data_IF_157324256591
#
_entry.id   IF_157324256591
#
_cell.length_a   1.000
_cell.length_b   1.000
_cell.length_c   1.000
_cell.angle_alpha   90.00
_cell.angle_beta   90.00
_cell.angle_gamma   90.00
#
_symmetry.space_group_name_H-M   'P 1'
#
loop_
_entity.id
_entity.type
_entity.pdbx_description
1 polymer ?
#
# COMPACT_ATOMS: atom_id res chain seq x y z
N UNK A 1 1.07 -25.65 -6.61
CA UNK A 1 1.33 -26.82 -5.92
C UNK A 1 1.15 -27.00 -4.47
N UNK A 2 0.43 -28.87 -4.36
CA UNK A 2 -0.09 -29.13 -2.96
C UNK A 2 0.92 -29.39 -2.24
N UNK A 3 0.38 -29.58 -0.90
CA UNK A 3 1.54 -30.22 -0.12
C UNK A 3 1.90 -31.60 -0.48
N UNK A 4 1.44 -32.35 -1.00
CA UNK A 4 1.91 -33.76 -1.68
C UNK A 4 2.84 -33.64 -2.38
N UNK A 5 2.39 -32.65 -3.39
CA UNK A 5 3.56 -32.45 -4.81
C UNK A 5 4.83 -31.93 -4.36
N UNK A 6 4.47 -31.03 -3.57
CA UNK A 6 5.70 -30.27 -2.50
C UNK A 6 6.56 -31.38 -1.62
N UNK A 7 5.94 -32.26 -1.17
CA UNK A 7 6.64 -33.43 -0.01
C UNK A 7 7.98 -33.78 -1.08
N UNK A 8 7.23 -34.77 -2.64
CA UNK A 8 7.67 -35.25 -3.38
C UNK A 8 8.13 -34.84 -4.01
N UNK A 9 8.72 -33.55 -3.76
CA UNK A 9 10.21 -33.41 -4.80
C UNK A 9 11.29 -32.90 -3.92
N UNK A 10 10.97 -32.69 -2.77
CA UNK A 10 12.26 -32.81 -1.88
C UNK A 10 12.73 -33.67 -1.23
N UNK A 11 14.00 -33.78 -1.40
CA UNK A 11 14.47 -35.03 -0.78
C UNK A 11 14.91 -34.70 1.28
N UNK A 12 14.35 -35.35 1.55
CA UNK A 12 14.45 -35.20 2.99
C UNK A 12 13.18 -34.19 3.67
N UNK A 13 12.33 -34.43 2.67
CA UNK A 13 11.12 -33.79 3.54
C UNK A 13 10.33 -35.43 3.39
N UNK A 14 10.12 -35.92 4.40
CA UNK A 14 10.02 -37.19 4.54
C UNK A 14 8.49 -37.62 4.65
N UNK A 15 7.65 -36.41 5.00
CA UNK A 15 6.05 -36.28 5.08
C UNK A 15 5.43 -35.47 4.96
N UNK A 16 4.06 -34.77 4.97
CA UNK A 16 2.98 -33.43 4.51
C UNK A 16 3.08 -33.02 5.90
N UNK A 17 2.95 -33.86 7.50
CA UNK A 17 3.22 -33.60 8.67
C UNK A 17 4.46 -33.01 8.85
N UNK A 18 5.59 -33.30 8.20
CA UNK A 18 6.97 -32.66 8.65
C UNK A 18 6.61 -31.08 7.93
N UNK A 19 6.36 -30.76 6.89
CA UNK A 19 6.05 -30.11 6.24
C UNK A 19 5.20 -29.20 7.27
N UNK A 20 4.25 -29.42 7.23
CA UNK A 20 2.84 -28.67 8.27
C UNK A 20 4.37 -28.36 9.57
N UNK A 21 4.85 -28.91 10.20
CA UNK A 21 5.76 -28.13 11.21
C UNK A 21 6.62 -27.41 11.15
N UNK A 22 7.46 -27.92 9.79
CA UNK A 22 8.12 -27.24 8.76
C UNK A 22 7.63 -25.84 8.80
N UNK A 23 6.35 -25.47 8.64
CA UNK A 23 5.50 -24.02 7.69
C UNK A 23 5.24 -23.61 9.17
N UNK A 24 5.04 -24.18 10.30
CA UNK A 24 4.93 -23.62 11.81
C UNK A 24 5.96 -22.86 12.72
N UNK A 25 6.85 -23.79 12.06
CA UNK A 25 8.24 -23.02 12.54
C UNK A 25 9.02 -21.97 11.56
N UNK A 26 8.83 -22.15 10.55
CA UNK A 26 8.96 -20.97 9.45
C UNK A 26 8.43 -19.74 9.68
N UNK A 27 6.63 -19.54 10.15
CA UNK A 27 5.97 -18.54 10.45
C UNK A 27 6.78 -18.17 11.74
N UNK A 28 6.94 -18.64 12.82
CA UNK A 28 7.35 -18.34 14.31
C UNK A 28 8.77 -17.72 14.34
N UNK A 29 9.43 -18.08 13.52
CA UNK A 29 10.81 -17.77 13.33
C UNK A 29 11.01 -16.44 12.31
N UNK A 30 10.24 -16.58 11.63
CA UNK A 30 10.39 -15.40 10.18
C UNK A 30 9.58 -14.26 9.85
N UNK A 31 8.24 -15.26 10.83
CA UNK A 31 7.03 -14.33 10.10
C UNK A 31 6.38 -14.72 8.55
N UNK A 32 6.89 -15.77 8.20
CA UNK A 32 6.26 -15.98 6.61
C UNK A 32 5.47 -16.74 6.61
N UNK A 33 4.16 -16.17 6.14
CA UNK A 33 3.05 -17.09 5.73
C UNK A 33 3.06 -17.56 4.37
N UNK A 34 2.36 -18.55 4.19
CA UNK A 34 2.50 -19.17 2.88
C UNK A 34 0.65 -18.91 2.26
N UNK A 35 0.59 -18.69 1.53
CA UNK A 35 -0.82 -18.90 0.75
C UNK A 35 -1.78 -19.95 0.44
N UNK A 36 -2.71 -19.86 1.61
CA UNK A 36 -3.98 -21.10 1.41
C UNK A 36 -5.14 -20.62 0.73
N UNK A 37 -5.51 -21.45 -0.51
CA UNK A 37 -6.49 -21.84 -1.10
C UNK A 37 -8.09 -22.43 -0.69
N UNK A 38 -8.97 -21.94 -0.83
CA UNK A 38 -10.69 -23.11 -0.37
C UNK A 38 -10.71 -24.01 -1.51
N UNK A 39 -10.46 -25.20 -1.33
CA UNK A 39 -11.12 -25.90 -2.39
C UNK A 39 -12.36 -26.91 -1.97
N UNK A 40 -12.99 -26.58 -3.03
CA UNK A 40 -14.19 -27.05 -2.97
C UNK A 40 -14.15 -28.80 -3.21
N UNK A 41 -15.45 -29.40 -1.99
CA UNK A 41 -14.71 -30.91 -1.66
C UNK A 41 -16.01 -32.00 -2.06
N UNK A 42 -17.31 -31.55 -1.63
CA UNK A 42 -18.37 -32.11 -2.03
C UNK A 42 -19.40 -30.79 -2.16
N UNK A 43 -20.69 -30.67 -2.34
CA UNK A 43 -22.02 -30.20 -2.82
C UNK A 43 -23.17 -30.53 -2.12
N UNK A 44 -23.50 -30.18 -0.94
CA UNK A 44 -24.65 -30.48 -0.52
C UNK A 44 -25.72 -31.42 -1.28
N UNK A 45 -26.66 -32.52 -1.87
CA UNK A 45 -26.91 -32.41 -2.55
C UNK A 45 -28.88 -31.69 -2.52
N UNK A 46 -29.03 -31.28 -1.12
CA UNK A 46 -30.46 -30.77 -0.50
C UNK A 46 -30.27 -29.17 -0.57
N UNK A 47 -28.98 -28.46 0.33
CA UNK A 47 -28.94 -27.03 -0.01
C UNK A 47 -28.37 -26.33 -0.82
N UNK A 48 -27.72 -27.26 -1.51
CA UNK A 48 -26.64 -26.61 -2.92
C UNK A 48 -25.48 -26.03 -2.33
N UNK A 49 -25.43 -25.53 -1.09
CA UNK A 49 -24.04 -25.52 -0.63
C UNK A 49 -23.17 -26.21 -0.79
N UNK A 50 -21.93 -25.69 -0.83
CA UNK A 50 -20.60 -26.46 -1.31
C UNK A 50 -19.70 -26.19 0.30
N UNK A 51 -19.15 -27.70 0.40
CA UNK A 51 -18.31 -27.74 1.38
C UNK A 51 -16.69 -27.26 0.75
N UNK A 52 -15.98 -27.05 1.78
CA UNK A 52 -14.46 -26.57 1.43
C UNK A 52 -13.68 -26.94 2.20
N UNK A 53 -12.48 -27.51 1.89
CA UNK A 53 -10.86 -27.74 2.54
C UNK A 53 -10.16 -26.19 2.39
N UNK A 54 -9.19 -26.02 3.04
CA UNK A 54 -8.19 -25.41 3.28
C UNK A 54 -6.79 -25.92 2.77
N UNK A 55 -6.10 -25.41 1.75
CA UNK A 55 -4.94 -26.16 1.23
C UNK A 55 -4.31 -24.87 0.96
N UNK A 56 -2.78 -25.46 0.81
CA UNK A 56 -1.45 -24.52 0.62
C UNK A 56 -1.00 -24.60 -0.99
N UNK A 57 -0.73 -23.53 -1.68
CA UNK A 57 -1.03 -22.52 -2.86
C UNK A 57 0.49 -23.28 -2.87
N UNK A 58 1.32 -23.39 -3.19
CA UNK A 58 3.01 -23.42 -3.28
C UNK A 58 3.05 -22.88 -4.40
N UNK A 59 4.19 -22.14 -4.68
CA UNK A 59 4.93 -21.81 -5.46
C UNK A 59 6.07 -22.38 -6.18
N UNK A 60 6.73 -22.27 -7.25
CA UNK A 60 8.27 -22.59 -7.23
C UNK A 60 9.44 -21.66 -7.05
N UNK A 61 8.96 -20.60 -6.19
CA UNK A 61 9.81 -19.81 -5.26
C UNK A 61 10.08 -20.95 -4.02
N UNK A 62 8.45 -21.09 -3.59
CA UNK A 62 8.48 -22.12 -1.95
C UNK A 62 9.10 -23.02 -2.32
N UNK A 63 8.87 -23.75 -3.29
CA UNK A 63 10.08 -24.92 -3.66
C UNK A 63 11.43 -25.05 -3.59
N UNK A 64 11.53 -24.17 -4.11
CA UNK A 64 13.32 -23.51 -4.19
C UNK A 64 14.00 -23.32 -3.00
N UNK A 65 12.77 -22.47 -1.91
CA UNK A 65 12.85 -22.26 -0.70
C UNK A 65 13.51 -23.28 0.30
N UNK A 66 11.73 -24.37 -0.03
CA UNK A 66 11.82 -25.19 0.69
C UNK A 66 13.13 -26.48 0.44
N UNK A 67 13.65 -26.78 -0.68
CA UNK A 67 14.76 -26.96 -1.01
C UNK A 67 16.15 -26.89 -0.36
N UNK A 68 16.46 -25.16 -0.37
CA UNK A 68 17.38 -24.80 0.58
C UNK A 68 17.33 -24.98 1.70
N UNK A 69 16.39 -25.00 2.67
CA UNK A 69 16.12 -25.29 3.62
C UNK A 69 16.49 -26.85 4.25
N UNK A 70 15.88 -27.53 2.93
CA UNK A 70 16.34 -29.40 3.24
C UNK A 70 17.86 -29.41 3.64
N UNK A 71 18.33 -29.01 2.64
CA UNK A 71 19.70 -29.11 2.49
C UNK A 71 20.74 -28.53 3.94
N UNK A 72 20.46 -27.22 3.84
CA UNK A 72 21.19 -26.40 5.01
C UNK A 72 20.57 -27.12 6.53
N UNK A 73 19.72 -27.78 7.02
CA UNK A 73 18.88 -28.26 7.76
C UNK A 73 20.12 -29.21 8.15
N UNK A 74 20.81 -30.24 7.21
CA UNK A 74 21.58 -31.38 7.39
C UNK A 74 23.00 -30.64 8.10
N UNK A 75 23.41 -29.57 7.77
CA UNK A 75 24.68 -28.55 8.16
C UNK A 75 24.75 -28.18 9.36
N UNK A 76 23.28 -27.09 9.57
CA UNK A 76 23.45 -26.12 10.60
C UNK A 76 22.29 -25.84 11.54
N UNK A 77 21.47 -27.41 10.91
CA UNK A 77 20.26 -26.93 12.10
C UNK A 77 18.95 -26.41 11.78
N UNK A 78 17.89 -26.90 12.04
CA UNK A 78 16.62 -26.44 11.02
C UNK A 78 16.21 -24.63 11.69
N UNK A 79 16.31 -24.65 12.98
CA UNK A 79 16.17 -23.29 12.92
C UNK A 79 16.90 -22.42 12.77
N UNK A 80 18.26 -22.45 12.69
CA UNK A 80 19.20 -21.26 12.17
C UNK A 80 19.12 -21.39 10.32
N UNK A 81 19.33 -22.86 9.94
CA UNK A 81 18.31 -22.93 8.07
C UNK A 81 16.62 -21.76 8.03
N UNK A 82 16.16 -21.93 8.76
CA UNK A 82 15.10 -21.61 8.66
C UNK A 82 15.43 -20.05 8.69
N UNK A 83 16.17 -19.35 9.89
CA UNK A 83 16.66 -17.95 9.40
C UNK A 83 17.57 -17.65 8.34
N UNK A 84 18.54 -18.57 7.79
CA UNK A 84 19.22 -18.28 6.22
C UNK A 84 18.75 -18.46 5.15
N UNK A 85 16.83 -18.78 5.13
CA UNK A 85 16.51 -18.93 4.15
C UNK A 85 15.10 -18.15 3.74
N UNK A 86 14.38 -18.16 5.23
CA UNK A 86 13.38 -16.77 5.66
C UNK A 86 13.52 -15.59 6.32
N UNK A 87 14.96 -15.62 6.47
CA UNK A 87 15.16 -14.30 7.72
C UNK A 87 14.57 -14.30 8.78
N UNK A 88 15.16 -13.53 9.76
CA UNK A 88 14.52 -13.62 11.09
C UNK A 88 12.87 -12.88 11.16
N UNK A 89 12.21 -13.14 12.16
CA UNK A 89 10.82 -11.96 12.34
C UNK A 89 11.47 -10.85 12.51
N UNK A 90 12.63 -10.46 13.19
CA UNK A 90 12.55 -9.16 13.50
C UNK A 90 13.46 -7.87 11.73
N UNK A 91 14.01 -9.31 11.37
CA UNK A 91 14.55 -8.77 9.85
C UNK A 91 13.27 -8.07 8.85
N UNK A 92 12.22 -9.28 9.13
CA UNK A 92 11.17 -8.79 7.95
C UNK A 92 10.38 -7.95 8.61
N UNK A 93 9.96 -7.71 9.73
CA UNK A 93 9.27 -6.92 9.99
C UNK A 93 10.02 -5.73 10.14
N UNK A 94 11.20 -5.72 9.96
CA UNK A 94 11.81 -4.56 9.78
C UNK A 94 11.86 -3.83 8.38
N UNK A 95 11.88 -4.67 7.51
CA UNK A 95 12.06 -4.70 5.99
C UNK A 95 10.60 -4.11 5.80
N UNK A 96 9.30 -4.53 5.93
CA UNK A 96 7.79 -4.30 6.19
C UNK A 96 7.50 -2.74 6.36
N UNK A 97 8.45 -2.85 7.78
CA UNK A 97 7.93 -1.37 8.49
C UNK A 97 8.65 -0.09 7.37
N UNK A 98 9.84 -0.50 6.90
CA UNK A 98 11.17 0.68 6.25
C UNK A 98 10.22 0.84 4.75
N UNK A 99 9.26 -0.27 3.96
CA UNK A 99 8.28 0.28 3.11
C UNK A 99 7.18 0.73 3.48
N UNK A 100 6.84 0.94 4.28
CA UNK A 100 5.21 1.88 4.73
C UNK A 100 6.18 3.03 5.21
N UNK A 101 6.83 3.43 5.86
CA UNK A 101 7.80 4.08 5.86
C UNK A 101 8.45 5.41 4.29
N UNK A 102 8.65 4.10 3.64
CA UNK A 102 8.57 5.09 2.27
C UNK A 102 7.26 5.21 1.50
N UNK A 103 6.30 4.89 1.16
CA UNK A 103 5.21 5.09 1.16
C UNK A 103 4.71 6.47 1.94
N UNK A 104 5.05 6.52 3.46
CA UNK A 104 4.89 7.01 3.84
C UNK A 104 5.40 8.87 3.50
N UNK A 105 6.69 8.71 3.19
CA UNK A 105 7.46 9.86 2.75
C UNK A 105 6.93 10.21 1.33
N UNK A 106 6.62 9.70 0.62
CA UNK A 106 6.25 9.72 -0.98
C UNK A 106 5.06 10.24 -0.93
N UNK A 107 3.89 9.79 -0.02
CA UNK A 107 2.51 10.15 0.19
C UNK A 107 2.66 11.79 1.12
N UNK A 108 3.48 12.09 1.71
CA UNK A 108 4.10 13.34 2.04
C UNK A 108 4.34 14.29 1.53
N UNK A 109 5.28 13.76 0.48
CA UNK A 109 5.97 14.76 -0.24
C UNK A 109 4.96 15.17 -1.40
N UNK A 110 3.79 14.30 -1.46
CA UNK A 110 2.97 14.35 -3.09
C UNK A 110 2.06 15.44 -2.52
N UNK A 111 1.22 15.51 -0.88
CA UNK A 111 0.89 16.35 -0.34
C UNK A 111 1.34 17.68 -0.24
N UNK A 112 2.36 17.40 0.16
CA UNK A 112 3.07 19.03 0.58
C UNK A 112 3.60 19.82 -0.90
N UNK A 113 3.16 19.09 -2.09
CA UNK A 113 3.35 19.86 -3.51
C UNK A 113 1.83 20.13 -3.64
N UNK A 114 1.03 19.26 -3.62
CA UNK A 114 -0.82 19.84 -3.58
C UNK A 114 -0.88 21.17 -2.45
N UNK A 115 -0.43 20.87 -1.73
CA UNK A 115 -0.90 22.52 -0.77
C UNK A 115 0.27 23.33 -1.29
N UNK A 116 1.36 23.47 -1.62
CA UNK A 116 2.15 24.81 -2.76
C UNK A 116 1.10 25.24 -3.88
N UNK A 117 0.81 24.18 -4.35
CA UNK A 117 -0.12 24.45 -5.70
C UNK A 117 -0.87 25.24 -5.35
N UNK A 118 -2.16 24.23 -4.28
CA UNK A 118 -3.20 25.84 -3.52
C UNK A 118 -2.84 26.82 -3.24
N UNK A 119 -1.91 27.01 -2.39
CA UNK A 119 -1.15 28.35 -1.86
C UNK A 119 -1.26 29.55 -3.06
N UNK A 120 -0.42 28.81 -4.29
CA UNK A 120 -0.34 29.84 -5.44
C UNK A 120 -1.72 29.81 -6.07
N UNK A 121 -2.63 29.20 -6.03
CA UNK A 121 -3.74 29.18 -7.12
C UNK A 121 -4.79 30.30 -6.07
N UNK A 122 -4.24 30.33 -5.01
CA UNK A 122 -5.28 31.35 -4.02
C UNK A 122 -4.47 32.74 -3.96
N UNK A 123 -2.83 32.58 -3.94
CA UNK A 123 -2.45 34.04 -4.20
C UNK A 123 -2.95 34.79 -5.73
N UNK A 124 -2.79 34.23 -6.63
CA UNK A 124 -3.55 34.27 -7.82
C UNK A 124 -4.85 34.85 -7.73
N UNK A 125 -5.73 34.27 -7.51
CA UNK A 125 -7.04 34.90 -7.36
C UNK A 125 -7.23 35.67 -6.26
N UNK A 126 -6.70 35.95 -5.66
CA UNK A 126 -6.70 37.13 -4.51
C UNK A 126 -6.18 38.32 -5.10
N UNK A 127 -4.91 38.14 -5.54
CA UNK A 127 -4.22 39.35 -6.36
C UNK A 127 -5.44 39.58 -7.39
N UNK A 128 -5.84 38.80 -8.17
CA UNK A 128 -6.98 39.16 -9.53
C UNK A 128 -8.18 39.80 -8.74
N UNK A 129 -8.56 39.22 -7.62
CA UNK A 129 -9.64 40.29 -6.72
C UNK A 129 -9.49 41.75 -6.47
N UNK A 130 -8.27 41.89 -5.88
CA UNK A 130 -7.88 42.82 -5.41
C UNK A 130 -7.80 44.25 -6.41
N UNK A 131 -7.21 43.36 -7.74
CA UNK A 131 -7.27 43.98 -8.86
C UNK A 131 -8.72 44.86 -9.02
N UNK A 132 -9.23 44.11 -9.46
CA UNK A 132 -11.14 43.92 -9.70
C UNK A 132 -11.74 45.28 -8.66
N UNK A 133 -11.42 44.94 -7.19
CA UNK A 133 -11.66 46.00 -6.42
C UNK A 133 -11.51 47.17 -7.24
N UNK A 134 -10.01 47.59 -6.92
CA UNK A 134 -9.64 49.00 -6.89
C UNK A 134 -10.11 49.37 -8.49
N UNK A 135 -9.97 48.68 -9.61
CA UNK A 135 -10.48 48.80 -10.77
C UNK A 135 -12.08 49.62 -10.86
N UNK A 136 -12.90 48.82 -10.08
CA UNK A 136 -14.09 49.83 -9.40
C UNK A 136 -14.13 50.33 -8.94
N UNK A 137 -13.19 50.83 -7.67
CA UNK A 137 -13.11 51.65 -6.73
C UNK A 137 -12.95 53.30 -7.65
N UNK A 138 -12.43 53.20 -8.74
CA UNK A 138 -11.26 54.30 -9.59
C UNK A 138 -12.60 54.47 -10.58
N UNK A 139 -13.38 53.45 -11.09
CA UNK A 139 -14.63 53.76 -11.74
C UNK A 139 -15.75 54.44 -10.84
N UNK A 140 -15.84 54.35 -10.04
CA UNK A 140 -16.98 54.57 -9.18
C UNK A 140 -16.72 56.46 -8.28
N UNK A 141 -15.13 56.43 -8.76
CA UNK A 141 -14.48 57.79 -8.39
C UNK A 141 -14.55 58.62 -9.48
N UNK A 142 -14.43 58.26 -10.21
CA UNK A 142 -14.35 58.86 -11.82
C UNK A 142 -16.23 59.23 -12.05
N UNK A 143 -16.84 58.06 -11.97
CA UNK A 143 -18.41 58.32 -12.47
C UNK A 143 -19.23 59.63 -11.57
N UNK A 144 -18.65 59.52 -10.08
CA UNK A 144 -19.31 60.40 -9.07
C UNK A 144 -18.83 61.43 -9.07
N UNK A 145 -17.46 61.62 -9.86
CA UNK A 145 -16.81 63.65 -10.05
C UNK A 145 -17.14 63.70 -11.01
N UNK A 146 -17.64 63.02 -12.42
CA UNK A 146 -18.78 63.34 -13.57
C UNK A 146 -20.05 63.90 -13.25
N UNK A 147 -20.62 62.92 -12.03
CA UNK A 147 -22.06 63.16 -11.81
C UNK A 147 -22.01 65.26 -10.87
N UNK A 148 -20.92 65.39 -10.20
CA UNK A 148 -21.23 66.65 -9.47
C UNK A 148 -20.77 67.86 -10.43
N UNK A 149 -19.87 67.43 -11.55
CA UNK A 149 -19.51 68.44 -12.59
C UNK A 149 -20.48 69.21 -13.43
N UNK A 150 -21.45 67.81 -13.84
CA UNK A 150 -22.77 68.09 -14.74
C UNK A 150 -23.66 68.98 -13.74
N UNK A 151 -23.42 68.60 -12.88
CA UNK A 151 -24.46 69.72 -11.47
C UNK A 151 -24.39 70.68 -11.35
N UNK A 152 -23.12 71.04 -10.77
CA UNK A 152 -22.50 72.28 -11.00
C UNK A 152 -22.42 73.18 -12.40
N UNK A 153 -22.62 72.49 -13.66
CA UNK A 153 -22.39 73.27 -14.79
C UNK A 153 -24.43 73.67 -15.28
N UNK A 154 -25.06 72.72 -14.43
CA UNK A 154 -26.89 73.22 -14.41
C UNK A 154 -26.95 73.97 -13.63
N UNK A 155 -26.59 74.40 -12.50
CA UNK A 155 -26.74 75.27 -11.68
C UNK A 155 -26.40 77.06 -11.70
N UNK A 156 -25.52 76.88 -12.62
CA UNK A 156 -25.23 78.34 -13.40
C UNK A 156 -24.93 78.88 -14.84
N UNK A 157 -26.16 77.79 -15.42
CA UNK A 157 -26.58 78.37 -16.86
C UNK A 157 -27.95 78.57 -16.41
#
# INVERSE_FOLDING_TARGET
>A
MTNKELVNQISGLNSTSTLKNWIQLIKEISGKEFKKIKIPISRNPRTHQLSYTVAYDFTNEDLRQFQKLANLKLEIGLKEAIQDVFGSLADNEQESLNQVIDELYDELSALKQEFKREIRLIKNENASLKKKIQDIEESMQTGLLGFVQKRSKNRFG
#
